data_IF_587860800157
#
_entry.id   IF_587860800157
#
_cell.length_a   1.000
_cell.length_b   1.000
_cell.length_c   1.000
_cell.angle_alpha   90.00
_cell.angle_beta   90.00
_cell.angle_gamma   90.00
#
_symmetry.space_group_name_H-M   'P 1'
#
loop_
_entity.id
_entity.type
_entity.pdbx_description
1 polymer ?
#
# COMPACT_ATOMS: atom_id res chain seq x y z
N UNK A 1 7.83 14.46 -11.91
CA UNK A 1 8.45 14.07 -10.68
C UNK A 1 7.22 12.68 -10.91
N UNK A 2 8.43 11.77 -9.96
CA UNK A 2 7.25 10.49 -10.08
C UNK A 2 6.26 10.22 -8.97
N UNK A 3 5.18 9.66 -8.87
CA UNK A 3 4.13 9.35 -8.04
C UNK A 3 3.56 8.37 -7.10
N UNK A 4 3.68 8.69 -6.17
CA UNK A 4 3.26 7.30 -4.86
C UNK A 4 1.82 7.48 -4.63
N UNK A 5 0.89 5.82 -4.42
CA UNK A 5 0.16 6.53 -4.20
C UNK A 5 -0.12 5.38 -2.92
N UNK A 6 -0.68 5.90 -1.96
CA UNK A 6 -1.27 5.42 -0.33
C UNK A 6 -2.34 5.12 -0.69
N UNK A 7 -2.56 4.24 -0.75
CA UNK A 7 -3.85 3.82 -0.83
C UNK A 7 -4.49 3.19 0.73
N UNK A 8 -5.45 2.79 1.29
CA UNK A 8 -5.91 2.51 2.71
C UNK A 8 -7.52 2.17 3.36
N UNK A 9 -7.31 1.55 3.61
CA UNK A 9 -8.84 1.25 4.37
C UNK A 9 -8.63 0.83 5.78
N UNK A 10 -9.49 1.60 6.72
CA UNK A 10 -9.17 1.81 7.87
C UNK A 10 -10.49 1.56 8.93
N UNK A 11 -11.03 0.88 9.91
CA UNK A 11 -12.12 1.51 10.92
C UNK A 11 -11.45 1.76 12.28
N UNK A 12 -10.78 1.60 12.62
CA UNK A 12 -10.03 1.54 14.17
C UNK A 12 -9.06 2.80 13.75
N UNK A 13 -8.75 3.59 12.70
CA UNK A 13 -7.51 4.38 12.63
C UNK A 13 -6.24 3.66 12.50
N UNK A 14 -6.11 2.52 12.82
CA UNK A 14 -4.83 1.54 12.94
C UNK A 14 -3.68 1.99 11.96
N UNK A 15 -4.58 1.14 10.73
CA UNK A 15 -3.89 0.86 9.34
C UNK A 15 -4.01 2.64 8.61
N UNK A 16 -4.69 3.28 9.35
CA UNK A 16 -4.67 4.76 8.59
C UNK A 16 -3.16 5.33 9.61
N UNK A 17 -2.88 5.13 10.46
CA UNK A 17 -1.39 5.77 11.33
C UNK A 17 -0.33 4.98 10.53
N UNK A 18 -0.16 3.57 10.29
CA UNK A 18 0.80 3.16 9.14
C UNK A 18 0.78 4.19 7.75
N UNK A 19 -0.84 3.82 7.67
CA UNK A 19 -0.56 4.93 6.00
C UNK A 19 0.45 6.19 6.16
N UNK A 20 0.15 6.73 6.98
CA UNK A 20 0.36 8.42 7.35
C UNK A 20 1.68 8.37 7.41
N UNK A 21 2.14 6.91 8.10
CA UNK A 21 3.61 6.79 8.36
C UNK A 21 4.40 6.81 6.94
N UNK A 22 3.72 5.80 6.44
CA UNK A 22 4.26 5.90 4.89
C UNK A 22 4.81 6.68 4.25
N UNK A 23 3.30 7.23 4.00
CA UNK A 23 3.58 8.60 3.27
C UNK A 23 4.49 9.83 3.74
N UNK A 24 4.46 9.92 4.82
CA UNK A 24 5.87 10.59 5.98
C UNK A 24 6.97 10.13 5.35
N UNK A 25 7.41 8.84 5.19
CA UNK A 25 8.27 8.47 4.43
C UNK A 25 8.52 9.12 2.93
N UNK A 26 7.88 8.66 2.60
CA UNK A 26 7.79 8.89 0.83
C UNK A 26 7.86 10.55 0.94
N UNK A 27 7.18 11.53 1.90
CA UNK A 27 7.84 13.07 1.55
C UNK A 27 8.94 13.48 2.51
N UNK A 28 9.99 12.53 2.79
CA UNK A 28 11.25 13.09 2.99
C UNK A 28 11.79 13.07 1.89
N UNK A 29 11.72 12.82 0.42
CA UNK A 29 12.11 13.04 -0.43
C UNK A 29 11.18 13.78 -1.09
N UNK A 30 11.51 15.31 -1.37
CA UNK A 30 10.59 16.46 -2.04
C UNK A 30 10.61 15.90 -3.41
N UNK A 31 11.71 15.33 -4.29
CA UNK A 31 11.24 15.00 -5.63
C UNK A 31 10.55 14.11 -6.03
N UNK A 32 9.37 13.67 -5.31
CA UNK A 32 8.92 12.65 -5.25
C UNK A 32 7.45 12.79 -4.79
N UNK A 33 6.83 12.88 -5.54
CA UNK A 33 4.76 13.63 -5.14
C UNK A 33 4.33 11.89 -4.49
N UNK A 34 3.16 12.48 -3.44
CA UNK A 34 2.50 11.41 -2.56
C UNK A 34 1.16 11.70 -2.44
N UNK A 35 0.17 10.83 -2.67
CA UNK A 35 -1.54 11.12 -2.57
C UNK A 35 -1.77 9.58 -1.43
N UNK A 36 -2.37 10.43 -0.48
CA UNK A 36 -2.67 9.37 0.42
C UNK A 36 -4.08 9.64 0.48
N UNK A 37 -4.70 8.48 0.11
CA UNK A 37 -6.42 8.27 0.42
C UNK A 37 -6.79 7.32 0.41
N UNK A 38 -8.10 7.05 0.74
CA UNK A 38 -9.17 5.79 1.14
C UNK A 38 -9.64 5.53 -0.06
N UNK A 39 -9.71 6.04 -1.03
CA UNK A 39 -10.50 5.49 -1.98
C UNK A 39 -10.17 6.32 -3.20
N UNK A 40 -9.67 5.06 -4.54
CA UNK A 40 -9.55 5.18 -6.18
C UNK A 40 -10.37 4.45 -6.50
N UNK A 41 -10.65 4.72 -8.22
CA UNK A 41 -10.96 4.47 -9.35
C UNK A 41 -10.35 3.34 -9.39
N UNK A 42 -10.24 2.12 -10.33
CA UNK A 42 -8.84 1.31 -10.85
C UNK A 42 -8.40 1.80 -12.00
N UNK A 43 -8.84 2.90 -12.57
CA UNK A 43 -8.26 3.78 -14.06
C UNK A 43 -6.97 4.43 -13.10
N UNK A 44 -7.04 5.25 -11.82
CA UNK A 44 -6.55 6.09 -11.77
C UNK A 44 -4.84 4.96 -11.35
N UNK A 45 -4.95 4.00 -10.92
CA UNK A 45 -3.42 3.89 -10.27
C UNK A 45 -2.76 3.83 -11.44
N UNK A 46 -3.22 3.87 -12.89
CA UNK A 46 -2.07 3.94 -14.17
C UNK A 46 -1.35 4.96 -14.06
N UNK A 47 -1.95 5.71 -13.31
CA UNK A 47 -1.15 7.18 -13.16
C UNK A 47 -0.08 7.40 -12.11
N UNK A 48 -0.12 6.08 -11.47
CA UNK A 48 1.19 5.99 -10.45
C UNK A 48 2.25 5.25 -10.62
N UNK A 49 3.64 5.65 -10.15
CA UNK A 49 4.89 5.22 -10.33
C UNK A 49 4.89 3.59 -9.16
N UNK A 50 4.24 4.41 -8.00
CA UNK A 50 4.03 3.11 -7.06
C UNK A 50 3.16 3.27 -5.94
N UNK A 51 2.29 1.97 -5.82
CA UNK A 51 1.16 1.63 -5.37
C UNK A 51 1.39 1.15 -3.85
N UNK A 52 1.09 1.42 -3.23
CA UNK A 52 1.36 1.20 -1.76
C UNK A 52 0.06 1.27 -0.60
N UNK A 53 -0.33 -0.21 -0.62
CA UNK A 53 -1.72 -0.96 0.14
C UNK A 53 -2.00 -0.66 1.82
N UNK A 54 -2.61 -0.31 2.22
CA UNK A 54 -2.67 -0.40 3.42
C UNK A 54 -4.07 -1.21 3.94
N UNK A 55 -4.27 -2.45 4.18
CA UNK A 55 -5.38 -2.96 4.32
C UNK A 55 -5.24 -3.68 5.98
N UNK A 56 -6.09 -3.52 6.49
CA UNK A 56 -6.19 -4.51 7.94
C UNK A 56 -6.95 -5.92 7.23
N UNK A 57 -6.90 -6.56 8.26
CA UNK A 57 -7.32 -8.20 8.18
C UNK A 57 -8.38 -7.96 8.85
N UNK A 58 -9.86 -8.71 7.93
CA UNK A 58 -11.23 -9.44 8.82
C UNK A 58 -11.41 -10.30 7.86
N UNK A 59 -12.10 -11.31 8.79
CA UNK A 59 -11.94 -12.55 9.04
C UNK A 59 -11.20 -13.12 8.11
N UNK A 60 -9.80 -13.29 8.26
CA UNK A 60 -8.91 -13.80 7.26
C UNK A 60 -8.59 -13.00 6.21
N UNK A 61 -9.84 -12.21 5.75
CA UNK A 61 -9.08 -11.70 4.47
C UNK A 61 -9.36 -10.05 4.54
N UNK A 62 -8.80 -9.26 3.56
CA UNK A 62 -9.06 -8.11 3.37
C UNK A 62 -10.24 -7.80 3.00
N UNK A 63 -10.34 -6.20 3.37
CA UNK A 63 -11.82 -5.36 2.99
C UNK A 63 -12.42 -5.43 1.22
N UNK A 64 -13.74 -5.87 1.01
CA UNK A 64 -14.46 -6.26 0.08
C UNK A 64 -13.85 -4.77 -0.95
N UNK A 65 -13.20 -3.72 -0.49
CA UNK A 65 -13.16 -2.44 -1.48
C UNK A 65 -12.36 -2.94 -2.24
N UNK A 66 -11.08 -3.61 -1.60
CA UNK A 66 -9.64 -3.81 -2.29
C UNK A 66 -10.00 -5.06 -3.33
N UNK A 67 -10.80 -6.13 -2.78
CA UNK A 67 -11.35 -7.00 -3.75
C UNK A 67 -11.43 -6.42 -5.29
N UNK A 68 -12.64 -5.45 -4.53
CA UNK A 68 -13.00 -5.11 -5.82
C UNK A 68 -12.60 -4.30 -6.87
N UNK A 69 -11.56 -3.29 -6.09
CA UNK A 69 -10.38 -2.38 -7.30
C UNK A 69 -9.92 -3.30 -7.54
N UNK A 70 -9.30 -4.38 -7.11
CA UNK A 70 -8.02 -5.17 -7.96
C UNK A 70 -9.04 -5.61 -8.92
N UNK A 71 -10.13 -6.34 -8.94
CA UNK A 71 -10.78 -7.53 -10.00
C UNK A 71 -11.21 -6.34 -11.09
N UNK A 72 -11.61 -4.45 -10.90
CA UNK A 72 -11.86 -4.22 -11.60
C UNK A 72 -10.59 -3.65 -12.37
N UNK A 73 -9.88 -3.41 -11.97
CA UNK A 73 -8.51 -3.15 -12.79
C UNK A 73 -7.97 -4.41 -13.35
N UNK A 74 -8.66 -5.34 -13.78
CA UNK A 74 -8.04 -6.61 -13.91
C UNK A 74 -8.58 -6.76 -15.40
N UNK A 75 -10.37 -6.46 -15.19
CA UNK A 75 -11.29 -6.33 -15.98
C UNK A 75 -11.17 -5.49 -16.84
N UNK A 76 -10.56 -4.18 -16.60
CA UNK A 76 -10.27 -3.22 -17.44
C UNK A 76 -8.89 -3.12 -18.07
N UNK A 77 -8.08 -4.49 -17.88
CA UNK A 77 -6.89 -4.09 -18.50
C UNK A 77 -5.70 -2.88 -17.81
N UNK A 78 -5.88 -2.85 -16.54
CA UNK A 78 -5.02 -1.92 -16.14
C UNK A 78 -3.59 -1.57 -16.24
N UNK A 79 -2.48 -1.08 -17.00
CA UNK A 79 -0.89 -1.90 -16.56
C UNK A 79 -0.30 -1.25 -15.30
N UNK A 80 -0.14 -2.10 -15.20
CA UNK A 80 0.76 -1.65 -13.23
C UNK A 80 2.10 -2.43 -13.68
N UNK A 81 2.46 -3.06 -15.13
CA UNK A 81 3.97 -3.69 -15.13
C UNK A 81 4.99 -2.63 -14.80
N UNK A 82 5.89 -3.09 -13.92
CA UNK A 82 7.05 -2.66 -13.50
C UNK A 82 6.92 -1.65 -12.39
N UNK A 83 5.85 -1.28 -12.04
CA UNK A 83 5.21 -0.30 -11.18
C UNK A 83 6.00 -0.79 -9.62
N UNK A 84 6.12 0.06 -8.72
CA UNK A 84 6.44 -0.51 -7.60
C UNK A 84 5.41 -0.80 -6.49
N UNK A 85 5.32 -1.41 -5.69
CA UNK A 85 3.98 -2.28 -4.99
C UNK A 85 4.55 -2.60 -3.77
N UNK A 86 3.70 -2.70 -2.71
CA UNK A 86 4.01 -3.04 -1.38
C UNK A 86 2.63 -3.10 -0.90
N UNK A 87 2.99 -3.91 0.78
CA UNK A 87 1.19 -3.55 1.38
C UNK A 87 2.00 -3.50 2.89
N UNK A 88 1.40 -3.11 3.76
CA UNK A 88 0.75 -3.02 5.09
C UNK A 88 -0.36 -3.09 5.79
N UNK A 89 -0.47 -3.01 7.05
CA UNK A 89 -1.64 -3.13 7.94
C UNK A 89 -2.01 -3.90 9.25
N UNK A 90 -2.86 -3.14 10.06
CA UNK A 90 -3.01 -3.87 11.06
C UNK A 90 -3.75 -5.09 11.54
N UNK A 91 -4.14 -5.87 12.30
CA UNK A 91 -4.88 -6.61 12.46
C UNK A 91 -4.87 -7.17 14.02
N UNK A 92 -6.27 -7.62 14.24
CA UNK A 92 -6.71 -8.12 15.58
C UNK A 92 -6.00 -9.73 16.19
N UNK A 93 -6.34 -10.49 14.79
CA UNK A 93 -6.43 -12.45 15.25
C UNK A 93 -5.58 -12.57 14.56
N UNK A 94 -5.53 -12.28 12.89
CA UNK A 94 -4.47 -12.85 12.27
C UNK A 94 -4.69 -11.96 11.05
N UNK A 95 -3.58 -11.58 10.31
CA UNK A 95 -2.49 -10.89 9.61
C UNK A 95 -2.50 -11.62 7.83
N UNK A 96 -3.23 -12.21 7.30
CA UNK A 96 -3.15 -12.40 5.99
C UNK A 96 -3.57 -11.53 4.65
N UNK A 97 -4.39 -10.57 5.01
CA UNK A 97 -4.42 -9.71 4.03
C UNK A 97 -3.36 -8.73 3.39
N UNK A 98 -2.20 -7.99 3.98
CA UNK A 98 -1.25 -7.57 3.21
C UNK A 98 -0.46 -8.82 2.35
N UNK A 99 0.04 -10.28 3.06
CA UNK A 99 0.17 -10.53 2.06
C UNK A 99 -0.75 -11.20 1.20
N UNK A 100 -1.97 -11.36 1.20
CA UNK A 100 -3.01 -11.36 0.06
C UNK A 100 -2.57 -10.72 -0.90
N UNK A 101 -2.94 -9.03 -0.50
CA UNK A 101 -2.54 -8.26 -1.70
C UNK A 101 -1.14 -8.14 -2.18
N UNK A 102 -0.09 -8.55 -1.54
CA UNK A 102 1.13 -8.93 -2.50
C UNK A 102 0.42 -9.76 -3.04
N UNK A 103 0.45 -10.37 -3.22
CA UNK A 103 0.15 -11.98 -4.53
C UNK A 103 -0.49 -11.15 -5.58
N UNK A 104 -1.66 -10.14 -5.13
CA UNK A 104 -2.39 -9.70 -6.39
C UNK A 104 -1.58 -8.56 -6.78
N UNK A 105 -0.72 -7.66 -6.57
CA UNK A 105 0.25 -7.23 -7.19
C UNK A 105 1.49 -7.71 -7.67
N UNK A 106 1.70 -9.11 -7.40
CA UNK A 106 2.51 -10.13 -8.54
C UNK A 106 2.18 -10.08 -9.43
N UNK A 107 0.96 -10.77 -9.48
CA UNK A 107 0.17 -11.04 -10.55
C UNK A 107 -0.08 -9.96 -11.61
N UNK A 108 -0.33 -8.83 -11.44
CA UNK A 108 0.01 -7.62 -11.98
C UNK A 108 1.39 -7.17 -12.42
N UNK A 109 2.15 -8.23 -12.45
CA UNK A 109 3.55 -7.97 -12.62
C UNK A 109 4.51 -7.04 -12.43
N UNK A 110 3.97 -6.35 -11.06
CA UNK A 110 4.49 -5.27 -10.28
C UNK A 110 5.98 -5.86 -9.88
N UNK A 111 6.54 -4.58 -9.23
CA UNK A 111 8.26 -4.98 -8.30
C UNK A 111 7.65 -4.89 -7.00
N UNK A 112 7.59 -5.86 -6.54
CA UNK A 112 6.67 -5.96 -5.17
C UNK A 112 8.22 -5.74 -4.56
N UNK A 113 7.80 -4.91 -3.11
CA UNK A 113 8.80 -5.09 -1.76
C UNK A 113 7.56 -6.29 -0.66
N UNK A 114 8.96 -7.28 -0.35
CA UNK A 114 7.96 -8.28 0.53
C UNK A 114 9.34 -7.90 1.86
N UNK A 115 8.63 -8.52 2.93
CA UNK A 115 7.62 -9.11 3.02
C UNK A 115 6.75 -7.45 3.93
N UNK A 116 5.12 -7.91 3.73
CA UNK A 116 4.66 -6.59 3.83
C UNK A 116 4.79 -6.17 5.50
N UNK A 117 4.00 -5.46 5.82
CA UNK A 117 4.36 -4.81 7.35
C UNK A 117 3.53 -5.05 7.91
N UNK A 118 3.12 -5.46 9.47
CA UNK A 118 2.28 -6.04 9.97
C UNK A 118 2.10 -5.80 11.45
N UNK A 119 0.95 -5.34 12.28
CA UNK A 119 1.04 -4.57 13.28
C UNK A 119 -0.13 -5.33 14.06
N UNK A 120 0.05 -6.12 15.02
CA UNK A 120 -0.89 -6.27 16.06
C UNK A 120 -1.80 -5.15 16.55
N UNK A 121 -2.90 -4.75 16.44
CA UNK A 121 -3.86 -3.84 16.66
C UNK A 121 -2.90 -2.67 16.65
N UNK A 122 -2.95 -2.08 17.44
CA UNK A 122 -2.22 -0.32 17.46
C UNK A 122 -0.75 -0.93 17.17
N UNK A 123 -0.32 0.32 15.93
CA UNK A 123 1.05 0.02 15.47
C UNK A 123 1.56 0.78 16.54
N UNK A 124 2.89 0.00 16.95
CA UNK A 124 4.15 0.20 18.09
C UNK A 124 4.67 1.05 17.39
N UNK A 125 6.21 1.71 17.75
CA UNK A 125 6.85 2.54 17.54
C UNK A 125 7.56 1.55 16.02
N UNK A 126 8.03 0.62 16.58
CA UNK A 126 8.82 -0.40 15.43
C UNK A 126 7.92 -0.09 14.30
N UNK A 127 6.84 -1.12 14.29
CA UNK A 127 5.90 -0.91 12.97
C UNK A 127 5.55 0.48 12.47
N UNK A 128 5.79 1.73 12.88
CA UNK A 128 5.64 2.96 12.52
C UNK A 128 6.71 3.23 12.08
N UNK A 129 7.97 2.87 12.58
CA UNK A 129 8.93 3.19 11.76
C UNK A 129 9.67 2.28 10.46
N UNK A 130 8.90 1.22 10.63
CA UNK A 130 9.16 0.19 9.06
C UNK A 130 8.29 0.95 8.01
N UNK A 131 7.36 1.62 8.75
CA UNK A 131 6.37 1.95 7.65
C UNK A 131 7.08 3.26 6.67
N UNK A 132 7.36 4.14 7.93
CA UNK A 132 8.74 5.33 7.38
C UNK A 132 9.70 5.36 6.70
N UNK A 133 10.44 3.85 6.99
CA UNK A 133 11.67 3.56 6.15
C UNK A 133 11.18 2.86 4.44
N UNK A 134 9.69 2.01 4.64
CA UNK A 134 9.31 1.85 3.31
C UNK A 134 8.72 2.77 2.72
N UNK A 135 8.45 4.39 3.05
CA UNK A 135 8.33 5.24 1.90
C UNK A 135 9.41 5.56 2.32
N UNK A 136 10.83 5.75 2.50
CA UNK A 136 11.65 6.50 2.21
C UNK A 136 12.82 5.54 1.11
N UNK A 137 12.16 4.10 1.49
CA UNK A 137 12.80 3.46 0.51
C UNK A 137 11.88 3.23 -0.74
N UNK A 138 11.20 3.56 -0.90
CA UNK A 138 10.18 3.54 -2.12
C UNK A 138 10.42 4.62 -3.21
N UNK A 139 10.58 6.07 -1.99
CA UNK A 139 11.05 7.34 -2.95
C UNK A 139 12.45 7.25 -3.84
N UNK A 140 13.33 6.88 -2.72
CA UNK A 140 14.62 6.84 -2.94
C UNK A 140 14.58 6.06 -4.60
N UNK A 141 13.60 4.90 -4.89
CA UNK A 141 13.94 3.78 -5.74
C UNK A 141 13.44 4.41 -6.81
N UNK A 142 12.66 6.06 -6.76
CA UNK A 142 11.89 6.28 -8.38
C UNK A 142 12.70 7.84 -7.66
N UNK A 143 13.25 8.03 -7.17
CA UNK A 143 14.53 9.36 -7.48
C UNK A 143 15.31 9.43 -8.71
N UNK A 144 15.06 10.42 -9.21
CA UNK A 144 16.59 10.34 -10.85
C UNK A 144 17.78 10.52 -9.86
#
# INVERSE_FOLDING_TARGET
>A
MPRVLVVYYSRSGNTEKMAKAVAEGVKSNWNVAVDLNFRVDAEELAGYDAILVGTPTYHTQMPIDFKNLFDEALAKQVNLKDKIGSAFGSYGWSGEAPQAVIEILKKFEMRVIEPPIRANYSPDQKALDACVDLGKRVAQMLSP
#
